data_IF_644896920247
#
_entry.id   IF_644896920247
#
_cell.length_a   1.000
_cell.length_b   1.000
_cell.length_c   1.000
_cell.angle_alpha   90.00
_cell.angle_beta   90.00
_cell.angle_gamma   90.00
#
_symmetry.space_group_name_H-M   'P 1'
#
loop_
_entity.id
_entity.type
_entity.pdbx_description
1 polymer ?
#
# COMPACT_ATOMS: atom_id res chain seq x y z
N UNK A 1 0.03 -19.45 6.20
CA UNK A 1 -0.66 -19.23 5.21
C UNK A 1 0.60 -18.61 3.62
N UNK A 2 0.31 -19.42 2.83
CA UNK A 2 1.04 -19.35 1.40
C UNK A 2 0.49 -18.51 0.56
N UNK A 3 0.41 -17.48 0.69
CA UNK A 3 -0.48 -16.42 -0.88
C UNK A 3 1.20 -16.37 -1.84
N UNK A 4 0.91 -15.69 -3.11
CA UNK A 4 1.99 -15.01 -3.58
C UNK A 4 2.91 -13.70 -3.04
N UNK A 5 4.07 -14.32 -2.65
CA UNK A 5 5.09 -13.63 -2.28
C UNK A 5 5.29 -12.47 -3.52
N UNK A 6 5.16 -11.11 -3.18
CA UNK A 6 5.60 -10.47 -4.30
C UNK A 6 7.49 -10.01 -4.02
N UNK A 7 8.01 -10.10 -5.33
CA UNK A 7 9.47 -9.74 -5.71
C UNK A 7 10.16 -8.61 -4.95
N UNK A 8 9.32 -7.85 -4.68
CA UNK A 8 10.24 -6.25 -4.27
C UNK A 8 8.46 -6.08 -3.13
N UNK A 9 8.69 -6.19 -1.95
CA UNK A 9 7.65 -5.73 -1.21
C UNK A 9 7.56 -4.38 -1.14
N UNK A 10 6.43 -3.58 -0.94
CA UNK A 10 6.35 -2.29 -0.52
C UNK A 10 5.37 -1.83 0.70
N UNK A 11 6.31 -1.36 1.96
CA UNK A 11 5.71 -1.31 2.74
C UNK A 11 4.06 -0.65 2.73
N UNK A 12 2.97 -1.52 3.31
CA UNK A 12 1.58 -0.89 2.96
C UNK A 12 0.98 0.09 4.56
N UNK A 13 0.20 1.23 4.42
CA UNK A 13 -0.38 1.72 5.23
C UNK A 13 -1.23 0.93 6.09
N UNK A 14 -1.76 -0.18 5.67
CA UNK A 14 -2.38 -0.67 6.80
C UNK A 14 -1.73 -2.12 7.44
N UNK A 15 0.04 -2.13 7.30
CA UNK A 15 0.80 -3.09 7.91
C UNK A 15 0.69 -2.78 9.26
N UNK A 16 0.63 -3.57 9.96
CA UNK A 16 0.33 -3.53 12.09
C UNK A 16 -0.98 -3.35 12.19
N UNK A 17 -2.13 -3.45 11.20
CA UNK A 17 -3.63 -3.50 11.12
C UNK A 17 -4.22 -4.98 10.73
N UNK A 18 -4.42 -5.53 12.10
CA UNK A 18 -5.31 -7.36 11.39
C UNK A 18 -6.28 -6.87 10.53
N UNK A 19 -6.39 -7.18 9.54
CA UNK A 19 -7.66 -7.25 8.49
C UNK A 19 -7.64 -8.27 7.44
N UNK A 20 -6.85 -9.42 7.65
CA UNK A 20 -6.82 -10.67 7.20
C UNK A 20 -7.56 -11.66 7.67
N UNK A 21 -8.30 -12.33 7.00
CA UNK A 21 -8.76 -13.71 7.68
C UNK A 21 -8.01 -14.20 8.72
N UNK A 22 -6.65 -14.43 7.97
CA UNK A 22 -5.46 -15.29 9.18
C UNK A 22 -5.15 -14.48 10.26
N UNK A 23 -5.86 -13.72 10.68
CA UNK A 23 -6.11 -12.77 11.81
C UNK A 23 -7.49 -12.92 12.93
N UNK A 24 -8.28 -13.50 12.24
CA UNK A 24 -9.61 -13.98 13.05
C UNK A 24 -9.50 -15.34 13.42
N UNK A 25 -10.30 -15.18 14.44
CA UNK A 25 -10.22 -16.46 15.35
C UNK A 25 -10.63 -17.59 14.44
N UNK A 26 -10.50 -18.54 14.50
CA UNK A 26 -11.18 -19.68 13.83
C UNK A 26 -11.44 -19.51 11.92
N UNK A 27 -10.23 -18.70 11.73
CA UNK A 27 -9.77 -18.79 10.36
C UNK A 27 -9.52 -20.18 9.45
N UNK A 28 -10.46 -20.03 8.01
CA UNK A 28 -10.12 -21.38 7.13
C UNK A 28 -8.92 -21.47 6.70
N UNK A 29 -8.31 -23.18 7.27
CA UNK A 29 -6.70 -23.28 6.56
C UNK A 29 -7.23 -23.05 5.29
N UNK A 30 -6.10 -22.83 4.26
CA UNK A 30 -5.67 -22.76 2.98
C UNK A 30 -5.78 -24.14 2.57
N UNK A 31 -5.87 -23.61 1.52
CA UNK A 31 -5.61 -24.76 0.39
C UNK A 31 -4.67 -24.73 -0.61
N UNK A 32 -3.70 -26.12 -0.84
CA UNK A 32 -2.73 -26.16 -1.76
C UNK A 32 -3.02 -26.56 -2.85
N UNK A 33 -2.74 -26.27 -3.95
CA UNK A 33 -2.90 -26.54 -5.21
C UNK A 33 -1.22 -26.88 -5.92
N UNK A 34 -1.11 -28.23 -6.55
CA UNK A 34 0.42 -27.92 -7.13
C UNK A 34 0.57 -27.44 -8.43
N UNK A 35 1.61 -26.21 -8.35
CA UNK A 35 1.55 -25.38 -9.67
C UNK A 35 1.66 -25.95 -10.82
N UNK A 36 1.02 -25.72 -11.94
CA UNK A 36 1.06 -26.13 -13.07
C UNK A 36 2.45 -25.91 -13.31
N UNK A 37 3.20 -26.88 -14.37
CA UNK A 37 4.57 -26.75 -15.22
C UNK A 37 4.24 -25.78 -16.12
N UNK A 38 4.70 -24.54 -15.73
CA UNK A 38 5.20 -23.51 -16.79
C UNK A 38 6.73 -23.24 -17.25
N UNK A 39 6.75 -22.55 -18.59
CA UNK A 39 7.83 -21.77 -18.57
C UNK A 39 8.14 -20.24 -17.44
N UNK A 40 9.42 -20.55 -17.20
CA UNK A 40 9.63 -19.36 -16.30
C UNK A 40 10.02 -18.33 -17.44
N UNK A 41 9.58 -17.10 -17.13
CA UNK A 41 9.67 -15.79 -17.97
C UNK A 41 10.98 -14.82 -17.12
N UNK A 42 11.60 -15.28 -16.12
CA UNK A 42 12.82 -14.54 -15.89
C UNK A 42 13.95 -14.29 -16.85
N UNK A 43 14.48 -13.11 -16.62
CA UNK A 43 15.37 -13.00 -17.34
C UNK A 43 16.77 -12.38 -16.10
N UNK A 44 17.61 -12.10 -17.17
CA UNK A 44 19.04 -11.09 -15.83
C UNK A 44 18.39 -9.98 -15.68
N UNK A 45 17.63 -9.19 -16.54
CA UNK A 45 17.13 -7.62 -16.84
C UNK A 45 16.18 -7.65 -15.82
N UNK A 46 15.36 -8.75 -15.80
CA UNK A 46 14.38 -8.94 -14.55
C UNK A 46 14.87 -8.75 -12.94
N UNK A 47 16.32 -10.23 -12.99
CA UNK A 47 16.79 -9.93 -11.48
C UNK A 47 17.51 -8.48 -10.87
N UNK A 48 18.02 -8.20 -12.20
CA UNK A 48 18.43 -6.50 -12.11
C UNK A 48 17.30 -5.54 -11.41
N UNK A 49 16.19 -5.71 -12.25
CA UNK A 49 15.27 -4.56 -11.94
C UNK A 49 14.54 -4.63 -10.64
N UNK A 50 14.51 -6.05 -9.84
CA UNK A 50 14.22 -6.59 -8.16
C UNK A 50 14.94 -5.73 -7.62
N UNK A 51 16.29 -6.38 -7.71
CA UNK A 51 17.09 -5.38 -6.81
C UNK A 51 17.00 -4.38 -6.94
N UNK A 52 17.33 -3.22 -8.02
CA UNK A 52 17.22 -2.09 -8.22
C UNK A 52 15.88 -1.39 -7.41
N UNK A 53 14.68 -2.02 -7.55
CA UNK A 53 13.23 -1.79 -7.04
C UNK A 53 13.29 -1.95 -5.20
N UNK A 54 13.85 -3.00 -5.12
CA UNK A 54 13.95 -3.26 -3.71
C UNK A 54 15.04 -2.00 -2.89
N UNK A 55 16.43 -1.62 -4.17
CA UNK A 55 16.70 -0.49 -3.21
C UNK A 55 16.34 0.62 -3.19
N UNK A 56 15.45 1.24 -4.03
CA UNK A 56 14.76 2.32 -4.55
C UNK A 56 13.59 2.39 -3.30
N UNK A 57 12.98 1.28 -3.10
CA UNK A 57 12.23 1.54 -2.06
C UNK A 57 12.08 1.80 -0.71
N UNK A 58 13.62 1.02 -0.32
CA UNK A 58 14.39 1.15 1.32
C UNK A 58 14.57 2.71 0.91
N UNK A 59 14.92 3.25 0.16
CA UNK A 59 15.38 4.93 0.12
C UNK A 59 14.10 5.83 0.37
N UNK A 60 13.37 5.09 -0.17
CA UNK A 60 12.01 6.21 -0.07
C UNK A 60 11.75 6.93 1.42
N UNK A 61 11.82 7.74 1.72
CA UNK A 61 11.20 8.25 3.27
C UNK A 61 9.94 8.17 3.46
N UNK A 62 9.14 8.01 2.18
CA UNK A 62 7.65 7.60 2.86
C UNK A 62 7.28 6.11 3.03
N UNK A 63 8.05 5.36 2.85
CA UNK A 63 7.87 4.01 2.82
C UNK A 63 8.17 3.98 4.35
N UNK A 64 9.78 4.66 4.55
CA UNK A 64 10.04 4.24 6.05
C UNK A 64 9.49 5.03 7.29
N UNK A 65 8.52 5.74 6.64
CA UNK A 65 7.63 6.56 7.61
C UNK A 65 6.13 5.86 7.63
N UNK A 66 5.89 4.78 6.64
CA UNK A 66 5.04 3.87 6.49
C UNK A 66 5.28 2.84 7.67
N UNK A 67 6.42 2.00 7.48
CA UNK A 67 6.91 1.53 8.56
C UNK A 67 7.01 1.74 9.96
N UNK A 68 7.23 2.69 10.13
CA UNK A 68 7.37 3.26 11.42
C UNK A 68 6.00 3.11 11.93
N UNK A 69 4.99 4.03 11.22
CA UNK A 69 3.74 4.13 11.36
C UNK A 69 3.28 2.44 11.94
N UNK A 70 3.40 1.32 11.15
CA UNK A 70 3.04 0.22 11.51
C UNK A 70 3.59 -0.12 12.78
N UNK A 71 4.54 -0.05 13.30
CA UNK A 71 5.10 -0.57 14.54
C UNK A 71 4.44 0.26 15.57
N UNK A 72 4.58 1.64 15.09
CA UNK A 72 3.54 2.46 15.96
C UNK A 72 1.78 1.63 16.48
N UNK A 73 1.59 1.50 15.59
CA UNK A 73 0.03 0.81 15.58
C UNK A 73 0.23 -0.55 16.29
N UNK A 74 0.90 -1.60 15.92
CA UNK A 74 1.52 -2.59 16.52
C UNK A 74 1.58 -2.10 18.02
N UNK A 75 2.06 -1.86 18.50
CA UNK A 75 2.94 -1.23 19.79
C UNK A 75 2.04 -0.54 20.49
N UNK A 76 1.26 0.03 20.13
CA UNK A 76 -0.86 0.70 20.65
C UNK A 76 -1.37 -0.53 20.64
N UNK A 77 -1.48 -1.55 20.11
CA UNK A 77 -2.24 -2.76 20.03
C UNK A 77 -2.15 -3.53 21.18
N UNK A 78 -1.19 -3.76 21.42
CA UNK A 78 -0.43 -4.66 22.15
C UNK A 78 -0.40 -4.25 23.84
N UNK A 79 -0.24 -3.03 23.92
CA UNK A 79 -0.70 -2.35 25.08
C UNK A 79 -1.65 -1.30 25.46
N UNK A 80 -2.89 -1.76 24.76
CA UNK A 80 -4.17 -0.87 24.97
C UNK A 80 -4.96 -1.56 26.06
N UNK A 81 -5.00 -1.07 26.84
CA UNK A 81 -5.88 -0.94 28.15
C UNK A 81 -6.57 0.50 28.05
N UNK A 82 -8.53 0.19 27.43
CA UNK A 82 -9.11 1.40 27.60
C UNK A 82 -9.60 1.34 29.22
N UNK A 83 -9.83 2.80 29.70
CA UNK A 83 -10.44 2.98 30.97
C UNK A 83 -11.78 2.93 30.53
N UNK A 84 -12.77 2.65 31.74
CA UNK A 84 -14.35 2.50 31.60
C UNK A 84 -14.93 4.05 31.59
N UNK A 85 -13.72 4.68 31.98
CA UNK A 85 -14.21 6.34 32.36
C UNK A 85 -13.89 6.93 31.37
N UNK A 86 -14.99 8.02 31.41
CA UNK A 86 -15.54 8.63 29.62
C UNK A 86 -13.63 9.79 29.66
N UNK A 87 -14.18 10.42 30.70
CA UNK A 87 -12.90 11.73 31.08
C UNK A 87 -11.51 10.83 30.69
N UNK A 88 -11.42 9.85 31.07
CA UNK A 88 -9.66 9.37 31.28
C UNK A 88 -9.91 8.09 29.54
N UNK A 89 -10.72 8.03 28.88
CA UNK A 89 -10.82 7.04 27.40
C UNK A 89 -11.25 8.23 26.50
N UNK A 90 -11.37 9.98 26.30
CA UNK A 90 -11.61 10.87 25.69
C UNK A 90 -10.06 11.38 25.72
N UNK A 91 -9.48 11.18 27.14
CA UNK A 91 -7.93 11.66 26.83
C UNK A 91 -6.88 10.59 26.39
N UNK A 92 -6.99 9.07 26.26
CA UNK A 92 -6.46 8.47 25.45
C UNK A 92 -6.87 8.67 24.15
N UNK A 93 -7.94 8.59 23.88
CA UNK A 93 -8.27 8.89 22.00
C UNK A 93 -7.65 10.33 21.83
N UNK A 94 -7.68 11.28 22.44
CA UNK A 94 -6.46 12.55 21.87
C UNK A 94 -5.11 12.36 21.86
N UNK A 95 -4.86 11.44 22.61
CA UNK A 95 -3.23 11.32 23.19
C UNK A 95 -2.86 10.48 21.26
N UNK A 96 -3.55 9.08 21.22
CA UNK A 96 -3.63 8.30 20.31
C UNK A 96 -3.41 9.23 18.74
N UNK A 97 -4.70 10.04 18.76
CA UNK A 97 -4.85 10.98 17.20
C UNK A 97 -3.04 11.92 16.97
N UNK A 98 -3.10 12.41 18.67
CA UNK A 98 -1.74 13.39 18.53
C UNK A 98 -0.89 12.73 17.83
N UNK A 99 -0.77 11.39 18.02
CA UNK A 99 0.72 10.32 18.33
C UNK A 99 0.54 10.16 16.49
N UNK A 100 -0.26 10.36 16.11
CA UNK A 100 -0.56 9.94 14.46
C UNK A 100 -0.38 10.93 13.60
N UNK A 101 -0.65 11.89 14.35
CA UNK A 101 -0.73 13.45 13.46
C UNK A 101 0.45 13.56 12.44
N UNK A 102 1.13 13.21 13.08
CA UNK A 102 3.10 13.28 11.98
C UNK A 102 2.86 12.80 10.74
N UNK A 103 2.26 11.70 11.04
CA UNK A 103 2.42 10.33 9.51
C UNK A 103 0.83 11.19 8.54
N UNK A 104 -0.27 11.56 9.23
CA UNK A 104 -1.12 11.99 8.69
C UNK A 104 -1.03 13.53 7.54
N UNK A 105 -0.02 14.36 8.35
CA UNK A 105 0.31 16.12 7.94
C UNK A 105 1.16 15.70 6.90
N UNK A 106 1.47 14.65 6.46
CA UNK A 106 2.56 14.03 5.69
C UNK A 106 1.88 14.06 4.20
N UNK A 107 2.56 14.46 3.22
CA UNK A 107 1.94 14.58 1.71
C UNK A 107 3.05 13.66 0.85
N UNK A 108 2.79 12.50 0.36
CA UNK A 108 3.65 11.84 -0.42
C UNK A 108 3.78 13.01 -1.95
N UNK A 109 4.62 12.64 -1.80
CA UNK A 109 5.27 14.33 -3.41
C UNK A 109 5.74 12.72 -4.58
N UNK A 110 4.86 12.85 -5.59
CA UNK A 110 4.84 12.16 -6.97
C UNK A 110 6.41 12.35 -7.08
N UNK A 111 6.99 11.16 -7.75
CA UNK A 111 7.79 11.86 -8.32
C UNK A 111 7.83 11.42 -10.00
N UNK A 112 6.88 11.18 -10.87
CA UNK A 112 6.17 11.30 -11.87
C UNK A 112 5.15 12.08 -12.38
N UNK A 113 5.03 12.02 -13.90
CA UNK A 113 4.28 12.46 -14.29
C UNK A 113 2.85 12.06 -14.23
N UNK A 114 2.04 13.29 -14.48
CA UNK A 114 0.64 13.24 -14.65
C UNK A 114 -0.18 11.90 -15.10
N UNK A 115 -0.77 11.56 -14.09
CA UNK A 115 -1.85 10.29 -14.60
C UNK A 115 -2.60 11.00 -16.00
N UNK A 116 -3.15 9.98 -17.29
CA UNK A 116 -3.63 10.18 -18.00
C UNK A 116 -4.84 9.35 -18.48
N UNK A 117 -5.73 9.59 -18.88
CA UNK A 117 -7.49 8.51 -19.38
C UNK A 117 -6.48 7.98 -20.97
N UNK A 118 -6.37 6.82 -21.18
CA UNK A 118 -6.63 6.97 -22.44
C UNK A 118 -8.20 7.55 -23.13
N UNK A 119 -7.68 7.75 -24.54
CA UNK A 119 -8.81 8.94 -25.18
C UNK A 119 -10.09 7.81 -25.16
N UNK A 120 -10.00 6.36 -25.23
CA UNK A 120 -11.16 5.15 -25.43
C UNK A 120 -11.86 5.08 -23.87
N UNK A 121 -11.52 5.41 -23.33
CA UNK A 121 -11.78 5.17 -21.64
C UNK A 121 -12.46 6.82 -21.55
N UNK A 122 -12.15 7.46 -21.97
CA UNK A 122 -13.03 9.05 -22.57
C UNK A 122 -13.99 9.27 -22.72
N UNK A 123 -13.83 8.31 -23.92
CA UNK A 123 -15.34 8.57 -24.68
C UNK A 123 -16.17 7.31 -23.99
N UNK A 124 -16.32 6.89 -23.89
CA UNK A 124 -16.65 5.04 -22.86
C UNK A 124 -17.38 5.85 -21.39
N UNK A 125 -16.83 7.10 -20.94
CA UNK A 125 -17.77 8.04 -19.79
C UNK A 125 -18.55 9.07 -20.25
N UNK A 126 -17.87 9.44 -21.75
CA UNK A 126 -18.15 10.93 -21.67
C UNK A 126 -20.24 11.47 -21.26
N UNK A 127 -20.52 10.29 -22.49
CA UNK A 127 -22.27 10.55 -21.94
C UNK A 127 -22.74 10.17 -20.05
N UNK A 128 -22.14 10.10 -19.37
CA UNK A 128 -22.10 9.26 -17.60
C UNK A 128 -21.37 10.46 -17.10
N UNK A 129 -22.38 11.29 -16.71
CA UNK A 129 -21.52 12.56 -15.90
C UNK A 129 -21.03 11.92 -14.05
N UNK A 130 -21.77 10.67 -13.70
CA UNK A 130 -20.91 10.14 -12.30
C UNK A 130 -20.30 9.22 -12.75
N UNK A 131 -19.98 8.50 -13.71
CA UNK A 131 -18.97 7.47 -14.35
C UNK A 131 -17.72 8.48 -14.40
N UNK A 132 -17.70 9.51 -15.18
CA UNK A 132 -16.84 10.86 -15.30
C UNK A 132 -15.86 11.33 -13.85
N UNK A 133 -17.31 11.55 -12.63
CA UNK A 133 -16.47 12.21 -11.57
C UNK A 133 -15.65 10.76 -10.85
N UNK A 134 -16.61 9.66 -10.80
CA UNK A 134 -15.44 8.43 -10.35
C UNK A 134 -14.03 8.28 -10.88
N UNK A 135 -14.16 7.93 -12.18
CA UNK A 135 -12.88 8.06 -13.26
C UNK A 135 -11.69 9.22 -12.76
N UNK A 136 -12.19 10.75 -12.64
CA UNK A 136 -11.26 11.63 -11.89
C UNK A 136 -11.42 11.81 -10.60
N UNK A 137 -11.98 10.88 -9.61
CA UNK A 137 -11.51 10.63 -8.57
C UNK A 137 -10.33 9.50 -8.45
N UNK A 138 -10.51 8.26 -9.45
CA UNK A 138 -9.33 7.57 -9.03
C UNK A 138 -8.33 8.29 -9.71
N UNK A 139 -8.27 8.83 -10.65
CA UNK A 139 -7.01 9.47 -11.35
C UNK A 139 -6.44 10.18 -9.97
N UNK A 140 -7.48 10.94 -9.40
CA UNK A 140 -6.20 11.90 -8.37
C UNK A 140 -5.73 10.79 -7.44
N UNK A 141 -6.26 10.36 -6.87
CA UNK A 141 -5.63 8.94 -6.05
C UNK A 141 -4.47 8.11 -6.85
N UNK A 142 -4.66 7.86 -7.95
CA UNK A 142 -3.24 7.18 -8.29
C UNK A 142 -2.18 8.89 -8.17
N UNK A 143 -2.38 9.53 -8.13
CA UNK A 143 -1.63 11.08 -7.98
C UNK A 143 -1.41 10.98 -7.17
N UNK A 144 -1.66 10.69 -5.99
CA UNK A 144 -0.78 10.03 -4.14
C UNK A 144 -0.33 8.49 -4.09
N UNK A 145 -0.41 7.74 -4.86
CA UNK A 145 -0.15 6.28 -4.78
C UNK A 145 1.90 6.26 -5.16
N UNK A 146 2.34 6.28 -3.93
CA UNK A 146 3.41 5.83 -3.89
C UNK A 146 3.90 3.98 -4.17
N UNK A 147 3.00 3.63 -4.00
CA UNK A 147 2.75 2.27 -4.93
C UNK A 147 3.05 2.21 -5.97
N UNK A 148 2.15 2.49 -6.91
CA UNK A 148 1.91 3.42 -8.17
C UNK A 148 4.02 3.59 -8.90
N UNK A 149 3.91 4.84 -7.78
CA UNK A 149 5.17 5.34 -8.14
C UNK A 149 6.34 4.18 -8.23
N UNK A 150 6.72 3.23 -7.49
CA UNK A 150 7.43 2.23 -7.70
C UNK A 150 7.62 1.16 -8.42
N UNK A 151 5.81 0.84 -8.83
CA UNK A 151 5.55 -0.06 -9.60
C UNK A 151 6.32 0.55 -11.23
N UNK A 152 6.13 1.94 -11.41
CA UNK A 152 7.20 2.38 -12.62
C UNK A 152 8.49 2.21 -12.74
N UNK A 153 8.79 2.78 -11.51
CA UNK A 153 10.53 2.88 -11.09
C UNK A 153 10.88 1.54 -11.25
N UNK A 154 10.24 0.39 -10.66
CA UNK A 154 10.94 -0.86 -11.45
C UNK A 154 11.10 -1.59 -12.49
N UNK A 155 9.31 -1.22 -13.36
CA UNK A 155 9.23 -1.10 -14.66
C UNK A 155 10.55 -0.65 -15.93
N UNK A 156 10.22 0.57 -15.20
CA UNK A 156 11.77 1.33 -15.83
C UNK A 156 13.13 0.80 -16.12
N UNK A 157 13.34 0.19 -14.78
CA UNK A 157 14.46 -0.38 -14.68
C UNK A 157 14.38 -1.89 -15.53
N UNK A 158 13.46 -2.01 -15.73
CA UNK A 158 13.66 -3.30 -16.25
C UNK A 158 13.86 -3.44 -17.90
N UNK A 159 13.09 -2.36 -18.37
CA UNK A 159 13.27 -1.48 -19.66
C UNK A 159 14.57 -1.40 -20.13
N UNK A 160 15.49 -1.30 -19.40
CA UNK A 160 16.89 -0.73 -19.52
C UNK A 160 17.89 -1.88 -19.58
#
# INVERSE_FOLDING_TARGET
>A
LKGVIPDVIVPDIYDGVDRGEKEMDYHLAYDEIPAAKYKDYSTKAYDKAISKGRHWVAKQEYFEMVQKRAKQIEEVRKGMNYSLRLEEFEQQQKDLEEKDKWFRDYKYQRQFDTVFALPIDLEMVASDSLKLKQKSSWMRGYDKDATVDAAIEILNCWAD
#
